data_IF_084537913298
#
_entry.id   IF_084537913298
#
_cell.length_a   1.000
_cell.length_b   1.000
_cell.length_c   1.000
_cell.angle_alpha   90.00
_cell.angle_beta   90.00
_cell.angle_gamma   90.00
#
_symmetry.space_group_name_H-M   'P 1'
#
loop_
_entity.id
_entity.type
_entity.pdbx_description
1 polymer ?
#
# COMPACT_ATOMS: atom_id res chain seq x y z
N UNK A 1 -14.96 58.41 -63.04
CA UNK A 1 -14.62 57.48 -61.09
C UNK A 1 -14.60 56.08 -61.66
N UNK A 2 -13.08 55.52 -61.12
CA UNK A 2 -12.66 53.87 -61.41
C UNK A 2 -13.29 53.36 -60.14
N UNK A 3 -14.34 52.90 -60.20
CA UNK A 3 -14.74 51.43 -59.21
C UNK A 3 -13.74 50.82 -58.75
N UNK A 4 -12.80 50.84 -57.96
CA UNK A 4 -11.92 49.54 -57.41
C UNK A 4 -12.75 48.61 -57.40
N UNK A 5 -12.56 47.25 -57.97
CA UNK A 5 -13.34 45.99 -57.26
C UNK A 5 -12.73 45.68 -56.18
N UNK A 6 -13.81 45.09 -55.01
CA UNK A 6 -13.78 44.09 -53.91
C UNK A 6 -13.71 42.59 -53.61
N UNK A 7 -12.28 42.46 -53.22
CA UNK A 7 -12.38 40.85 -53.64
C UNK A 7 -12.19 40.27 -52.00
N UNK A 8 -12.27 41.26 -51.26
CA UNK A 8 -11.86 40.58 -49.96
C UNK A 8 -13.08 40.34 -49.17
N UNK A 9 -12.56 39.19 -48.43
CA UNK A 9 -13.77 38.33 -47.76
C UNK A 9 -14.13 39.39 -46.69
N UNK A 10 -15.71 39.09 -46.15
CA UNK A 10 -16.05 39.76 -44.39
C UNK A 10 -15.42 38.87 -43.75
N UNK A 11 -14.98 39.51 -42.39
CA UNK A 11 -14.80 38.61 -41.38
C UNK A 11 -15.72 38.81 -40.38
N UNK A 12 -16.09 37.41 -39.31
CA UNK A 12 -16.79 37.09 -38.71
C UNK A 12 -16.29 36.57 -36.93
N UNK A 13 -16.36 37.10 -36.14
CA UNK A 13 -16.30 36.63 -34.68
C UNK A 13 -18.16 36.66 -33.94
N UNK A 14 -17.44 35.61 -33.10
CA UNK A 14 -18.48 34.86 -32.31
C UNK A 14 -18.56 35.12 -31.12
N UNK A 15 -18.66 35.82 -29.81
CA UNK A 15 -18.66 35.54 -28.37
C UNK A 15 -18.90 34.51 -28.18
N UNK A 16 -18.01 33.39 -27.45
CA UNK A 16 -18.28 32.32 -26.87
C UNK A 16 -18.65 32.47 -25.00
N UNK A 17 -18.86 34.01 -25.27
CA UNK A 17 -19.68 33.61 -23.32
C UNK A 17 -21.05 34.12 -23.41
N UNK A 18 -21.79 32.73 -23.08
CA UNK A 18 -22.83 33.03 -22.96
C UNK A 18 -24.24 33.79 -22.21
N UNK A 19 -24.67 34.43 -22.20
CA UNK A 19 -25.65 35.18 -21.67
C UNK A 19 -26.87 34.52 -22.03
N UNK A 20 -27.61 34.62 -20.28
CA UNK A 20 -28.52 33.61 -20.49
C UNK A 20 -30.14 34.97 -20.06
N UNK A 21 -31.22 35.25 -20.60
CA UNK A 21 -32.16 35.92 -19.87
C UNK A 21 -33.50 35.38 -20.12
N UNK A 22 -34.03 34.72 -18.89
CA UNK A 22 -35.21 33.86 -18.80
C UNK A 22 -34.94 32.34 -20.05
N UNK A 23 -36.01 32.36 -20.77
CA UNK A 23 -36.15 31.41 -22.05
C UNK A 23 -35.04 31.30 -23.24
N UNK A 24 -33.98 32.82 -23.12
CA UNK A 24 -33.58 33.17 -24.20
C UNK A 24 -31.63 33.13 -23.55
N UNK A 25 -30.95 32.83 -24.83
CA UNK A 25 -29.75 32.61 -25.09
C UNK A 25 -29.62 34.01 -25.76
N UNK A 26 -28.59 34.96 -24.85
CA UNK A 26 -27.74 36.22 -25.86
C UNK A 26 -26.51 36.02 -26.64
N UNK A 27 -26.22 35.81 -28.11
CA UNK A 27 -24.80 35.54 -28.72
C UNK A 27 -24.48 37.15 -29.30
N UNK A 28 -23.19 37.57 -28.80
CA UNK A 28 -22.66 38.84 -29.43
C UNK A 28 -21.94 37.63 -30.90
N UNK A 29 -22.14 39.07 -31.40
CA UNK A 29 -22.30 38.93 -32.78
C UNK A 29 -21.27 40.44 -33.41
N UNK A 30 -19.59 40.08 -34.07
CA UNK A 30 -19.41 41.16 -34.18
C UNK A 30 -18.64 40.72 -36.01
N UNK A 31 -19.22 41.31 -36.80
CA UNK A 31 -18.98 41.65 -38.27
C UNK A 31 -18.08 42.58 -38.82
N UNK A 32 -17.16 42.59 -39.88
CA UNK A 32 -16.55 43.71 -40.16
C UNK A 32 -15.83 42.96 -41.57
N UNK A 33 -16.03 44.36 -42.65
CA UNK A 33 -15.26 44.02 -44.18
C UNK A 33 -14.77 45.48 -44.00
N UNK A 34 -13.36 45.16 -44.92
CA UNK A 34 -12.29 46.21 -44.80
C UNK A 34 -12.03 46.86 -46.68
N UNK A 35 -13.17 46.17 -47.28
CA UNK A 35 -13.44 46.40 -48.87
C UNK A 35 -15.22 47.16 -48.71
N UNK A 36 -16.05 47.07 -49.58
CA UNK A 36 -16.94 47.87 -49.45
C UNK A 36 -18.11 47.80 -48.15
N UNK A 37 -17.71 47.35 -47.34
CA UNK A 37 -18.77 46.99 -46.22
C UNK A 37 -19.32 45.64 -45.91
N UNK A 38 -19.97 45.41 -44.68
CA UNK A 38 -21.10 44.33 -44.68
C UNK A 38 -22.59 44.89 -44.98
N UNK A 39 -22.54 43.55 -46.25
CA UNK A 39 -24.14 43.90 -46.56
C UNK A 39 -25.12 43.30 -45.80
N UNK A 40 -25.41 42.01 -45.41
CA UNK A 40 -25.82 41.06 -44.76
C UNK A 40 -25.08 40.19 -43.66
N UNK A 41 -26.01 40.48 -42.43
CA UNK A 41 -25.87 39.21 -41.18
C UNK A 41 -26.81 38.60 -40.87
N UNK A 42 -26.70 37.21 -41.24
CA UNK A 42 -27.94 36.30 -40.91
C UNK A 42 -27.15 35.42 -40.01
N UNK A 43 -27.94 34.88 -38.63
CA UNK A 43 -27.70 33.88 -37.96
C UNK A 43 -28.93 32.95 -37.85
N UNK A 44 -28.45 31.67 -38.26
CA UNK A 44 -29.01 30.79 -38.06
C UNK A 44 -28.20 29.21 -36.52
N UNK A 45 -29.77 29.42 -35.46
CA UNK A 45 -29.46 28.31 -34.73
C UNK A 45 -29.76 26.61 -34.89
N UNK A 46 -29.45 25.46 -34.43
CA UNK A 46 -29.78 24.26 -34.60
C UNK A 46 -29.64 23.37 -32.88
N UNK A 47 -30.30 23.17 -32.44
CA UNK A 47 -30.59 22.34 -31.02
C UNK A 47 -30.34 21.01 -31.67
N UNK A 48 -30.31 20.33 -32.76
CA UNK A 48 -29.94 19.00 -33.22
C UNK A 48 -28.76 17.92 -33.52
N UNK A 49 -27.89 19.09 -33.57
CA UNK A 49 -26.73 18.79 -34.41
C UNK A 49 -26.48 19.17 -35.04
N UNK A 50 -26.65 20.30 -35.84
CA UNK A 50 -27.00 20.51 -36.89
C UNK A 50 -28.28 20.10 -38.07
N UNK A 51 -28.87 18.90 -37.76
CA UNK A 51 -30.08 18.24 -38.66
C UNK A 51 -31.04 19.75 -39.28
N UNK A 52 -31.46 19.99 -38.08
CA UNK A 52 -32.46 21.44 -38.61
C UNK A 52 -31.87 22.78 -38.08
N UNK A 53 -32.11 23.89 -39.40
CA UNK A 53 -31.70 25.23 -38.89
C UNK A 53 -32.92 26.17 -39.03
N UNK A 54 -32.52 26.79 -37.93
CA UNK A 54 -33.72 27.83 -37.78
C UNK A 54 -32.89 29.60 -37.49
N UNK A 55 -33.61 30.10 -38.09
CA UNK A 55 -33.37 31.78 -38.02
C UNK A 55 -33.14 31.98 -36.41
N UNK A 56 -32.69 33.10 -36.31
CA UNK A 56 -32.81 33.43 -34.53
C UNK A 56 -34.06 34.63 -34.54
N UNK A 57 -34.93 34.13 -33.14
CA UNK A 57 -35.95 35.01 -33.19
C UNK A 57 -36.29 36.36 -33.44
N UNK A 58 -34.99 37.03 -32.67
CA UNK A 58 -34.50 38.27 -33.11
C UNK A 58 -32.77 38.63 -33.36
N UNK A 59 -32.78 39.65 -34.08
CA UNK A 59 -31.24 39.75 -34.42
C UNK A 59 -31.48 41.24 -34.16
N UNK A 60 -30.91 41.77 -33.04
CA UNK A 60 -30.48 43.43 -32.64
C UNK A 60 -29.45 44.26 -32.80
N UNK A 61 -29.34 45.35 -33.91
CA UNK A 61 -27.86 45.77 -34.37
C UNK A 61 -27.56 46.76 -32.70
N UNK A 62 -26.35 46.29 -32.48
CA UNK A 62 -26.44 47.25 -31.10
C UNK A 62 -24.92 48.39 -31.45
N UNK A 63 -24.18 48.08 -32.55
CA UNK A 63 -23.00 49.21 -32.66
C UNK A 63 -22.95 49.29 -34.28
N UNK A 64 -22.52 50.34 -34.67
CA UNK A 64 -22.30 50.15 -35.78
C UNK A 64 -21.07 51.38 -36.22
N UNK A 65 -19.72 51.06 -36.05
CA UNK A 65 -18.31 52.30 -35.83
C UNK A 65 -17.28 51.33 -36.81
N UNK A 66 -16.49 52.35 -37.47
CA UNK A 66 -15.57 51.83 -38.18
C UNK A 66 -15.36 51.08 -39.06
N UNK A 67 -16.51 50.85 -40.23
CA UNK A 67 -16.91 49.88 -40.84
C UNK A 67 -17.35 48.16 -40.37
N UNK A 68 -17.29 48.13 -38.83
CA UNK A 68 -17.55 46.91 -38.06
C UNK A 68 -19.15 47.11 -37.85
N UNK A 69 -20.10 46.51 -37.73
CA UNK A 69 -21.10 46.00 -37.46
C UNK A 69 -21.26 44.53 -36.18
N UNK A 70 -22.10 44.97 -35.02
CA UNK A 70 -22.20 44.12 -33.74
C UNK A 70 -23.88 44.09 -33.48
N UNK A 71 -24.19 42.66 -33.69
CA UNK A 71 -25.51 42.55 -33.52
C UNK A 71 -25.50 41.42 -32.22
N UNK A 72 -26.68 41.63 -31.52
CA UNK A 72 -26.90 40.68 -30.36
C UNK A 72 -28.00 39.51 -31.19
N UNK A 73 -28.16 38.52 -30.76
CA UNK A 73 -28.62 37.23 -31.44
C UNK A 73 -29.70 36.73 -30.42
N UNK A 74 -30.60 36.56 -30.57
CA UNK A 74 -31.74 36.13 -29.74
C UNK A 74 -32.01 34.34 -29.92
N UNK A 75 -31.93 33.88 -29.19
CA UNK A 75 -32.26 32.52 -29.65
C UNK A 75 -32.54 31.20 -28.46
N UNK A 76 -33.83 30.77 -28.57
CA UNK A 76 -34.79 29.92 -27.52
C UNK A 76 -34.10 29.12 -26.90
N UNK A 77 -32.91 29.22 -26.67
CA UNK A 77 -32.09 28.00 -25.57
C UNK A 77 -31.82 28.60 -24.14
N UNK A 78 -32.67 28.06 -23.26
CA UNK A 78 -32.10 28.33 -22.00
C UNK A 78 -30.95 28.18 -21.22
N UNK A 79 -30.98 28.46 -19.94
CA UNK A 79 -29.79 28.19 -18.93
C UNK A 79 -29.88 26.76 -18.72
N UNK A 80 -31.76 26.54 -18.18
CA UNK A 80 -32.07 24.77 -18.13
C UNK A 80 -31.61 24.34 -19.38
N UNK A 81 -31.63 24.50 -20.34
CA UNK A 81 -31.14 23.47 -21.56
C UNK A 81 -29.68 23.29 -21.43
N UNK A 82 -28.83 24.27 -21.40
CA UNK A 82 -27.49 24.52 -21.37
C UNK A 82 -27.18 23.16 -20.32
N UNK A 83 -27.69 23.44 -19.03
CA UNK A 83 -27.33 22.67 -17.92
C UNK A 83 -27.82 21.39 -17.86
N UNK A 84 -29.11 20.79 -18.61
CA UNK A 84 -29.06 19.65 -18.57
C UNK A 84 -27.89 18.45 -19.71
N UNK A 85 -27.30 19.68 -20.61
CA UNK A 85 -26.05 19.01 -21.25
C UNK A 85 -27.34 19.07 -22.93
N UNK A 86 -27.51 20.06 -22.81
CA UNK A 86 -28.06 20.17 -24.81
C UNK A 86 -27.34 20.93 -25.44
N UNK A 87 -26.98 21.07 -26.74
CA UNK A 87 -26.13 21.70 -27.68
C UNK A 87 -26.90 23.03 -28.28
N UNK A 88 -26.51 23.74 -28.34
CA UNK A 88 -26.59 24.79 -29.32
C UNK A 88 -25.75 24.68 -30.15
N UNK A 89 -25.61 24.68 -31.77
CA UNK A 89 -25.04 24.94 -32.42
C UNK A 89 -25.26 26.14 -33.43
N UNK A 90 -24.47 27.39 -33.55
CA UNK A 90 -24.72 28.31 -34.26
C UNK A 90 -24.25 28.85 -35.34
N UNK A 91 -25.00 28.95 -36.04
CA UNK A 91 -24.34 29.68 -37.83
C UNK A 91 -24.58 30.84 -38.33
N UNK A 92 -23.24 31.58 -38.19
CA UNK A 92 -23.40 33.26 -38.55
C UNK A 92 -22.79 33.05 -40.02
N UNK A 93 -23.66 33.64 -41.21
CA UNK A 93 -23.43 33.85 -42.53
C UNK A 93 -23.46 35.62 -42.88
N UNK A 94 -21.86 36.15 -43.42
CA UNK A 94 -22.13 37.29 -43.24
C UNK A 94 -21.46 37.40 -44.41
N UNK A 95 -22.34 38.49 -45.69
CA UNK A 95 -22.01 38.55 -46.70
C UNK A 95 -21.84 40.58 -47.29
N UNK A 96 -20.74 40.33 -47.60
CA UNK A 96 -20.61 42.43 -47.98
C UNK A 96 -21.11 42.62 -49.35
N UNK A 97 -21.03 43.70 -49.41
CA UNK A 97 -21.57 44.06 -51.02
C UNK A 97 -21.32 44.34 -52.14
N UNK A 98 -20.10 44.02 -51.80
CA UNK A 98 -19.50 43.12 -53.34
C UNK A 98 -19.80 41.75 -53.91
N UNK A 99 -20.95 40.84 -52.54
CA UNK A 99 -21.10 39.86 -52.70
C UNK A 99 -20.21 38.79 -52.39
N UNK A 100 -18.82 38.78 -51.55
CA UNK A 100 -18.37 37.89 -50.87
C UNK A 100 -18.72 37.47 -49.79
N UNK A 101 -19.01 35.94 -49.64
CA UNK A 101 -19.40 35.82 -47.77
C UNK A 101 -18.15 35.25 -47.28
N UNK A 102 -18.67 34.67 -45.77
CA UNK A 102 -18.08 34.03 -44.80
C UNK A 102 -19.28 32.98 -44.07
N UNK A 103 -19.01 32.19 -43.91
CA UNK A 103 -19.90 31.21 -42.55
C UNK A 103 -19.09 31.14 -41.99
N UNK A 104 -19.39 31.45 -40.18
CA UNK A 104 -18.91 30.07 -39.30
C UNK A 104 -19.64 29.80 -38.18
N UNK A 105 -19.37 28.51 -37.85
CA UNK A 105 -20.21 27.75 -36.39
C UNK A 105 -19.29 27.65 -36.05
N UNK A 106 -20.42 27.88 -34.53
CA UNK A 106 -19.74 27.55 -32.99
C UNK A 106 -20.99 26.81 -32.45
N UNK A 107 -20.44 25.80 -31.15
CA UNK A 107 -21.02 24.71 -31.04
C UNK A 107 -21.13 25.17 -29.10
N UNK A 108 -21.87 25.01 -28.82
CA UNK A 108 -21.72 25.95 -27.06
C UNK A 108 -22.45 24.51 -26.30
N UNK A 109 -21.89 24.31 -25.54
CA UNK A 109 -21.96 22.49 -25.01
C UNK A 109 -21.66 23.07 -23.33
N UNK A 110 -22.16 22.56 -22.34
CA UNK A 110 -21.42 22.44 -20.91
C UNK A 110 -20.25 21.66 -20.74
N UNK A 111 -19.13 22.21 -20.63
CA UNK A 111 -18.17 21.51 -20.32
C UNK A 111 -18.19 20.64 -19.22
N UNK A 112 -17.77 19.39 -18.92
CA UNK A 112 -18.04 19.03 -17.86
C UNK A 112 -16.34 18.37 -17.21
N UNK A 113 -16.11 18.36 -15.92
CA UNK A 113 -14.92 18.17 -15.84
C UNK A 113 -15.18 15.96 -15.37
N UNK A 114 -14.21 15.74 -15.96
CA UNK A 114 -13.66 14.02 -15.73
C UNK A 114 -12.71 14.21 -14.68
N UNK A 115 -12.56 13.08 -13.34
CA UNK A 115 -11.33 12.97 -12.79
C UNK A 115 -11.32 11.75 -12.81
N UNK A 116 -10.02 11.39 -13.42
CA UNK A 116 -9.19 9.99 -13.06
C UNK A 116 -8.32 10.24 -11.81
N UNK A 117 -8.32 8.70 -10.92
CA UNK A 117 -7.66 8.62 -10.06
C UNK A 117 -6.16 7.55 -10.34
N UNK A 118 -5.22 7.92 -10.08
CA UNK A 118 -4.20 6.82 -10.04
C UNK A 118 -3.46 6.92 -8.50
N UNK A 119 -3.25 5.20 -8.53
CA UNK A 119 -2.80 5.01 -6.69
C UNK A 119 -1.46 4.56 -6.95
N UNK A 120 -0.83 4.77 -6.30
CA UNK A 120 0.77 3.94 -6.44
C UNK A 120 0.77 3.46 -4.80
N UNK A 121 0.64 2.68 -4.24
CA UNK A 121 0.82 1.84 -2.81
C UNK A 121 2.12 1.07 -2.66
N UNK A 122 2.98 0.60 -2.16
CA UNK A 122 4.09 -0.62 -1.96
C UNK A 122 2.87 -1.80 -1.21
N UNK A 123 3.37 -2.71 -2.27
CA UNK A 123 2.68 -4.10 -1.98
C UNK A 123 3.04 -4.50 -0.43
N UNK A 124 3.64 -4.30 0.37
CA UNK A 124 3.40 -4.47 1.63
C UNK A 124 4.31 -3.03 2.75
N UNK A 125 4.34 -3.55 3.87
CA UNK A 125 4.85 -2.96 5.00
C UNK A 125 4.94 -3.35 6.11
N UNK A 126 6.40 -3.09 6.74
CA UNK A 126 6.52 -3.92 7.81
C UNK A 126 5.33 -3.40 8.75
N UNK A 127 5.59 -4.41 10.23
CA UNK A 127 4.57 -3.88 11.41
C UNK A 127 5.26 -2.79 12.11
N UNK A 128 4.82 -1.72 13.21
CA UNK A 128 5.17 -0.33 13.44
C UNK A 128 6.13 0.50 12.32
N UNK A 129 6.39 -0.20 11.09
CA UNK A 129 7.43 1.02 9.98
C UNK A 129 6.33 1.68 9.40
N UNK A 130 6.51 3.04 8.73
CA UNK A 130 5.79 4.03 7.71
C UNK A 130 6.22 3.72 6.78
N UNK A 131 5.11 4.04 6.10
CA UNK A 131 5.03 3.94 4.50
C UNK A 131 4.40 5.49 3.74
N UNK A 132 4.53 5.50 2.44
CA UNK A 132 3.96 6.39 2.00
C UNK A 132 2.76 5.98 0.64
N UNK A 133 1.91 6.18 0.49
CA UNK A 133 0.98 6.08 -0.55
C UNK A 133 0.81 7.45 -1.69
N UNK A 134 1.17 7.04 -2.63
CA UNK A 134 0.87 8.64 -3.50
C UNK A 134 -0.01 8.29 -4.32
N UNK A 135 -1.01 9.40 -4.17
CA UNK A 135 -2.30 9.64 -5.02
C UNK A 135 -2.48 11.01 -6.34
N UNK A 136 -2.96 10.63 -7.23
CA UNK A 136 -2.76 11.24 -8.33
C UNK A 136 -3.82 11.52 -8.99
N UNK A 137 -4.61 12.89 -8.77
CA UNK A 137 -6.04 13.20 -9.55
C UNK A 137 -5.67 13.69 -10.99
N UNK A 138 -6.17 13.31 -11.84
CA UNK A 138 -6.09 14.54 -13.33
C UNK A 138 -7.32 14.79 -13.67
N UNK A 139 -7.69 15.77 -13.91
CA UNK A 139 -8.81 15.83 -14.65
C UNK A 139 -8.79 16.19 -16.21
N UNK A 140 -9.42 14.75 -16.75
CA UNK A 140 -9.27 14.76 -18.12
C UNK A 140 -10.57 15.24 -19.23
N UNK A 141 -11.68 15.70 -18.45
CA UNK A 141 -12.57 16.53 -18.77
C UNK A 141 -12.14 17.84 -19.16
N UNK A 142 -13.43 18.32 -19.90
CA UNK A 142 -13.12 20.12 -20.61
C UNK A 142 -13.76 21.01 -19.55
N UNK A 143 -14.39 20.64 -18.57
CA UNK A 143 -15.07 21.67 -17.71
C UNK A 143 -14.14 21.83 -16.32
N UNK A 144 -13.97 22.73 -15.72
CA UNK A 144 -13.19 22.49 -14.37
C UNK A 144 -13.58 21.99 -13.01
N UNK A 145 -13.11 21.08 -12.44
CA UNK A 145 -13.92 20.26 -11.34
C UNK A 145 -13.20 20.88 -9.99
N UNK A 146 -14.76 21.47 -9.31
CA UNK A 146 -15.14 22.27 -8.36
C UNK A 146 -14.87 21.41 -6.80
N UNK A 147 -14.73 22.05 -5.59
CA UNK A 147 -14.18 21.82 -4.27
C UNK A 147 -14.37 20.50 -4.34
N UNK A 148 -13.25 19.66 -4.84
CA UNK A 148 -12.51 18.49 -4.70
C UNK A 148 -12.06 17.83 -3.77
N UNK A 149 -12.53 16.66 -2.85
CA UNK A 149 -12.55 16.34 -1.35
C UNK A 149 -12.76 14.89 -1.57
N UNK A 150 -11.13 14.72 -1.03
CA UNK A 150 -10.30 13.01 -0.52
C UNK A 150 -10.41 12.54 0.61
N UNK A 151 -11.22 11.78 0.49
CA UNK A 151 -11.82 10.81 2.03
C UNK A 151 -10.75 9.81 1.94
N UNK A 152 -9.73 9.65 2.84
CA UNK A 152 -8.83 8.23 2.82
C UNK A 152 -9.46 7.34 4.35
N UNK A 153 -9.83 6.06 4.00
CA UNK A 153 -10.16 5.68 4.92
C UNK A 153 -9.12 3.85 5.03
N UNK A 154 -9.02 2.92 6.30
CA UNK A 154 -8.12 2.19 6.24
C UNK A 154 -8.91 1.10 7.15
N UNK A 155 -8.62 -0.28 6.73
CA UNK A 155 -9.01 -1.33 7.92
C UNK A 155 -8.00 -1.07 8.71
N UNK A 156 -8.11 -2.47 10.43
CA UNK A 156 -7.71 -1.70 11.42
C UNK A 156 -5.80 -2.35 11.32
N UNK A 157 -5.44 -2.88 10.15
CA UNK A 157 -4.25 -3.43 10.12
C UNK A 157 -3.56 -2.57 9.67
N UNK A 158 -4.18 -1.15 9.25
CA UNK A 158 -3.45 0.00 8.48
C UNK A 158 -3.64 1.28 9.08
N UNK A 159 -2.89 1.92 10.04
CA UNK A 159 -3.46 3.58 10.64
C UNK A 159 -3.22 4.44 9.52
N UNK A 160 -3.76 5.43 9.14
CA UNK A 160 -3.53 7.08 8.56
C UNK A 160 -2.63 7.65 9.25
N UNK A 161 -1.11 8.10 9.21
CA UNK A 161 -1.18 8.98 9.96
C UNK A 161 -0.95 10.42 9.47
N UNK A 162 -1.13 10.65 8.23
CA UNK A 162 -1.40 11.98 7.58
C UNK A 162 -2.25 11.71 6.44
N UNK A 163 -3.11 12.63 6.11
CA UNK A 163 -3.00 13.05 4.74
C UNK A 163 -4.69 12.32 4.53
N UNK A 164 -5.60 12.21 5.52
CA UNK A 164 -6.83 11.55 5.68
C UNK A 164 -8.18 11.80 5.46
N UNK A 165 -7.91 13.08 4.86
CA UNK A 165 -8.81 13.91 4.42
C UNK A 165 -8.04 15.21 3.49
N UNK A 166 -8.10 15.25 2.06
CA UNK A 166 -7.14 16.34 1.72
C UNK A 166 -8.42 17.23 0.48
N UNK A 167 -8.56 18.00 0.21
CA UNK A 167 -9.35 19.11 -0.59
C UNK A 167 -8.42 20.02 -1.26
N UNK A 168 -9.68 20.32 -2.70
CA UNK A 168 -8.38 21.31 -3.60
C UNK A 168 -9.83 21.88 -3.86
N UNK A 169 -9.70 23.41 -3.92
CA UNK A 169 -10.10 24.37 -4.53
C UNK A 169 -10.94 24.16 -6.51
N UNK A 170 -10.40 23.72 -6.86
CA UNK A 170 -10.35 23.03 -8.38
C UNK A 170 -9.35 22.52 -8.71
N UNK A 171 -9.24 21.96 -9.95
CA UNK A 171 -8.30 20.86 -11.32
C UNK A 171 -9.13 21.67 -12.55
N UNK A 172 -8.26 22.34 -12.37
CA UNK A 172 -8.63 22.74 -14.23
C UNK A 172 -8.09 21.84 -15.64
N UNK A 173 -9.28 21.73 -16.87
CA UNK A 173 -9.03 20.85 -17.29
C UNK A 173 -7.51 20.81 -17.94
N UNK A 174 -7.12 19.15 -18.06
CA UNK A 174 -5.49 18.59 -17.97
C UNK A 174 -4.89 18.88 -16.91
N UNK A 175 -5.26 19.51 -16.25
CA UNK A 175 -4.38 19.81 -14.48
C UNK A 175 -4.28 18.25 -13.90
N UNK A 176 -3.16 18.01 -13.22
CA UNK A 176 -2.93 17.00 -12.22
C UNK A 176 -2.47 17.58 -11.04
N UNK A 177 -3.06 17.10 -9.79
CA UNK A 177 -2.55 17.13 -8.04
C UNK A 177 -1.95 15.87 -7.76
N UNK A 178 -1.12 15.70 -7.40
CA UNK A 178 -0.46 14.53 -6.43
C UNK A 178 0.09 14.97 -4.97
N UNK A 179 -0.62 13.86 -4.04
CA UNK A 179 -0.58 13.90 -2.77
C UNK A 179 0.37 12.84 -2.33
N UNK A 180 1.04 12.72 -1.36
CA UNK A 180 1.58 11.57 -0.16
C UNK A 180 0.21 11.38 1.06
N UNK A 181 0.14 10.23 1.01
CA UNK A 181 -0.52 9.75 2.28
C UNK A 181 0.27 8.75 3.05
N UNK A 182 0.73 9.56 4.56
CA UNK A 182 1.86 8.57 5.35
C UNK A 182 1.29 7.58 6.08
N UNK A 183 1.20 6.11 6.01
CA UNK A 183 0.46 4.94 6.31
C UNK A 183 1.41 4.46 7.21
N UNK A 184 0.88 3.87 8.46
CA UNK A 184 1.77 2.76 9.73
C UNK A 184 1.03 1.52 9.63
N UNK A 185 1.80 0.35 9.75
CA UNK A 185 1.14 -0.96 9.74
C UNK A 185 1.35 -1.16 11.39
N UNK A 186 -0.34 -1.33 11.64
CA UNK A 186 -0.53 -1.44 13.12
C UNK A 186 -0.91 -3.27 13.59
N UNK A 187 -1.14 -3.69 12.69
CA UNK A 187 -1.56 -5.26 12.72
C UNK A 187 -1.22 -6.43 11.61
N UNK A 188 -0.61 -7.83 11.89
CA UNK A 188 -0.33 -7.98 11.00
C UNK A 188 -1.42 -8.54 9.92
N UNK A 189 -0.87 -8.79 8.47
CA UNK A 189 -2.20 -9.26 7.44
C UNK A 189 -2.85 -8.44 6.96
N UNK A 190 -3.88 -8.78 5.96
CA UNK A 190 -3.79 -7.53 5.19
C UNK A 190 -4.22 -6.36 5.57
N UNK A 191 -3.99 -5.40 5.30
CA UNK A 191 -5.00 -3.99 4.78
C UNK A 191 -5.77 -3.92 3.69
N UNK A 192 -7.06 -2.99 3.67
CA UNK A 192 -7.34 -2.31 2.35
C UNK A 192 -7.65 -1.09 2.89
N UNK A 193 -6.87 0.14 1.90
CA UNK A 193 -7.13 1.34 1.66
C UNK A 193 -8.35 1.59 0.59
N UNK A 194 -9.00 2.14 1.01
CA UNK A 194 -10.45 3.06 0.28
C UNK A 194 -10.53 4.71 0.05
N UNK A 195 -10.65 4.82 -0.96
CA UNK A 195 -10.16 6.19 -1.22
C UNK A 195 -11.35 6.61 -2.04
N UNK A 196 -11.93 7.79 -1.38
CA UNK A 196 -13.24 8.26 -1.44
C UNK A 196 -13.54 9.65 -2.87
N UNK A 197 -13.50 10.06 -3.75
CA UNK A 197 -13.69 11.67 -4.05
C UNK A 197 -14.51 11.57 -4.89
N UNK A 198 -14.91 13.15 -4.81
CA UNK A 198 -16.04 13.53 -4.34
C UNK A 198 -16.09 15.09 -4.59
N UNK A 199 -16.76 16.10 -5.41
CA UNK A 199 -16.85 17.39 -5.97
C UNK A 199 -17.86 17.97 -7.19
N UNK A 200 -17.67 18.85 -7.34
CA UNK A 200 -19.13 19.49 -8.50
C UNK A 200 -18.62 19.09 -10.06
N UNK A 201 -19.74 18.76 -10.42
CA UNK A 201 -19.73 18.61 -11.78
C UNK A 201 -19.18 17.22 -12.33
N UNK A 202 -18.77 15.94 -11.94
CA UNK A 202 -18.31 14.68 -11.71
C UNK A 202 -19.15 13.77 -10.70
N UNK A 203 -19.55 12.08 -10.89
CA UNK A 203 -19.71 11.52 -10.53
C UNK A 203 -18.53 10.82 -9.47
N UNK A 204 -19.08 10.85 -8.06
CA UNK A 204 -18.04 10.36 -6.71
C UNK A 204 -17.09 9.21 -7.58
N UNK A 205 -16.43 8.81 -6.80
CA UNK A 205 -15.03 7.87 -7.43
C UNK A 205 -14.95 6.83 -6.11
N UNK A 206 -14.77 6.03 -6.00
CA UNK A 206 -14.22 5.27 -5.08
C UNK A 206 -13.49 4.11 -5.71
N UNK A 207 -12.01 3.94 -5.25
CA UNK A 207 -11.28 3.00 -5.33
C UNK A 207 -10.64 2.05 -3.80
N UNK A 208 -10.80 0.93 -4.26
CA UNK A 208 -9.86 0.16 -3.14
C UNK A 208 -8.62 -0.62 -3.49
N UNK A 209 -7.80 -0.27 -2.66
CA UNK A 209 -6.42 -1.41 -3.14
C UNK A 209 -5.84 -1.86 -1.65
N UNK A 210 -5.11 -2.75 -1.31
CA UNK A 210 -4.86 -3.75 -0.70
C UNK A 210 -3.34 -3.40 -0.09
N UNK A 211 -2.86 -3.61 1.24
CA UNK A 211 -1.55 -3.99 1.55
C UNK A 211 -0.94 -4.67 2.42
N UNK A 212 -0.21 -5.60 2.37
CA UNK A 212 0.37 -6.43 3.33
C UNK A 212 1.06 -5.90 4.58
N UNK A 213 0.76 -6.24 6.00
CA UNK A 213 1.25 -5.72 7.16
C UNK A 213 2.22 -6.60 7.14
N UNK A 214 3.28 -6.94 7.11
CA UNK A 214 4.26 -7.99 7.36
C UNK A 214 5.05 -7.72 9.15
N UNK A 215 5.17 -9.09 9.75
CA UNK A 215 6.34 -8.76 10.86
C UNK A 215 7.29 -8.83 10.46
N UNK A 216 8.30 -8.18 11.57
CA UNK A 216 9.61 -8.48 11.10
C UNK A 216 10.35 -9.94 11.54
N UNK A 217 11.00 -10.55 10.43
CA UNK A 217 11.72 -11.61 11.00
C UNK A 217 12.61 -12.02 12.67
N UNK A 218 11.81 -13.39 13.23
CA UNK A 218 12.82 -13.18 14.13
C UNK A 218 14.14 -14.12 13.86
N UNK A 219 14.83 -14.11 14.93
CA UNK A 219 16.44 -14.87 14.56
C UNK A 219 16.87 -15.58 15.97
N UNK A 220 16.13 -16.81 16.08
CA UNK A 220 17.04 -17.65 17.25
C UNK A 220 18.36 -18.26 17.30
N UNK A 221 18.83 -17.83 17.99
CA UNK A 221 20.60 -18.44 18.30
C UNK A 221 20.61 -18.90 19.37
N UNK A 222 20.85 -20.61 19.85
CA UNK A 222 20.99 -21.91 20.46
C UNK A 222 22.13 -21.88 21.23
N UNK A 223 21.98 -22.15 22.48
CA UNK A 223 23.40 -21.98 23.21
C UNK A 223 23.06 -23.22 24.49
N UNK A 224 23.58 -24.74 24.27
CA UNK A 224 23.46 -25.30 25.14
C UNK A 224 24.70 -25.74 26.14
N UNK A 225 24.54 -26.05 27.21
CA UNK A 225 25.16 -26.19 28.27
C UNK A 225 24.90 -27.59 28.78
N UNK A 226 25.72 -28.33 28.68
CA UNK A 226 25.58 -29.90 29.29
C UNK A 226 26.93 -30.54 30.31
N UNK A 227 26.72 -31.29 31.16
CA UNK A 227 28.34 -31.73 31.57
C UNK A 227 28.81 -32.45 30.45
N UNK A 228 30.17 -32.73 30.79
CA UNK A 228 31.00 -33.68 30.05
C UNK A 228 31.18 -35.16 29.95
N UNK A 229 30.07 -35.57 31.56
CA UNK A 229 29.88 -36.46 31.78
C UNK A 229 29.22 -36.65 32.90
N UNK A 230 28.59 -37.85 33.28
CA UNK A 230 27.76 -38.58 33.97
C UNK A 230 28.49 -39.81 34.85
N UNK A 231 27.60 -40.42 35.78
CA UNK A 231 27.82 -41.96 36.36
C UNK A 231 26.13 -42.57 35.75
N UNK A 232 26.31 -43.82 35.70
CA UNK A 232 25.17 -44.72 35.52
C UNK A 232 24.44 -44.22 36.95
N UNK A 233 23.00 -44.11 37.35
CA UNK A 233 22.55 -44.01 38.40
C UNK A 233 22.41 -42.62 38.62
N UNK A 234 23.34 -41.49 38.08
CA UNK A 234 23.72 -40.23 38.30
C UNK A 234 22.66 -39.43 37.36
N UNK A 235 22.02 -38.40 37.98
CA UNK A 235 21.44 -37.02 37.37
C UNK A 235 22.06 -36.33 36.98
N UNK A 236 21.99 -35.34 35.74
CA UNK A 236 22.19 -34.40 35.46
C UNK A 236 21.23 -33.22 34.98
N UNK A 237 21.90 -31.78 34.86
CA UNK A 237 21.29 -30.69 34.15
C UNK A 237 21.70 -30.17 33.15
N UNK A 238 20.83 -30.14 31.68
CA UNK A 238 21.26 -29.44 30.58
C UNK A 238 20.26 -28.25 30.44
N UNK A 239 21.47 -27.00 29.89
CA UNK A 239 20.81 -25.93 30.12
C UNK A 239 20.53 -25.55 28.84
N UNK A 240 20.02 -25.02 28.47
CA UNK A 240 19.07 -23.95 26.92
C UNK A 240 18.63 -23.07 27.15
N UNK A 241 19.42 -22.25 26.37
CA UNK A 241 19.07 -20.71 26.22
C UNK A 241 19.22 -20.62 24.97
N UNK A 242 17.66 -19.89 24.64
CA UNK A 242 17.35 -19.33 23.23
C UNK A 242 17.35 -17.80 23.27
N UNK A 243 18.46 -17.38 22.82
CA UNK A 243 18.11 -15.50 21.97
C UNK A 243 17.76 -15.40 21.17
N UNK A 244 16.87 -13.99 21.32
CA UNK A 244 16.38 -13.63 19.76
C UNK A 244 17.35 -12.49 19.19
N UNK A 245 18.17 -12.85 18.39
CA UNK A 245 18.90 -11.43 17.50
C UNK A 245 17.92 -10.97 16.48
N UNK A 246 16.77 -11.35 16.28
CA UNK A 246 16.16 -10.38 15.13
C UNK A 246 15.12 -9.55 15.66
N UNK A 247 14.46 -8.83 14.65
CA UNK A 247 13.86 -7.82 14.89
C UNK A 247 12.44 -7.84 15.28
N UNK A 248 12.44 -9.19 14.80
CA UNK A 248 10.75 -9.72 15.03
C UNK A 248 10.70 -10.30 16.57
N UNK A 249 9.21 -10.92 17.13
CA UNK A 249 9.10 -11.48 17.93
C UNK A 249 9.20 -13.22 17.47
N UNK A 250 9.86 -14.02 17.88
CA UNK A 250 10.01 -15.16 17.99
C UNK A 250 8.37 -16.04 18.88
N UNK A 251 7.54 -16.52 18.04
CA UNK A 251 6.19 -16.96 19.04
C UNK A 251 5.82 -18.17 19.04
N UNK A 252 5.34 -18.75 19.97
CA UNK A 252 4.71 -20.62 20.24
C UNK A 252 6.07 -21.31 20.02
N UNK A 253 7.17 -20.92 20.67
CA UNK A 253 8.10 -21.95 20.49
C UNK A 253 8.17 -23.08 21.23
N UNK A 254 8.77 -24.18 20.74
CA UNK A 254 8.38 -25.60 21.04
C UNK A 254 9.90 -26.13 21.23
N UNK A 255 10.40 -26.35 22.23
CA UNK A 255 11.87 -27.20 22.30
C UNK A 255 11.74 -28.75 22.92
N UNK A 256 12.10 -29.72 22.18
CA UNK A 256 12.13 -31.02 22.36
C UNK A 256 13.39 -31.32 22.20
N UNK A 257 13.50 -32.29 23.70
CA UNK A 257 14.87 -32.84 23.75
C UNK A 257 14.52 -34.38 23.57
N UNK A 258 15.44 -35.17 22.93
CA UNK A 258 15.53 -36.58 22.58
C UNK A 258 16.87 -36.84 22.48
N UNK A 259 16.95 -38.25 23.61
CA UNK A 259 18.21 -38.93 24.15
C UNK A 259 18.58 -40.35 23.25
N UNK A 260 19.21 -40.83 23.08
CA UNK A 260 19.89 -42.09 23.26
C UNK A 260 19.38 -42.87 24.42
N UNK A 261 19.91 -44.58 24.07
CA UNK A 261 19.36 -45.43 25.35
C UNK A 261 20.32 -45.19 26.17
N UNK A 262 21.52 -44.31 26.09
CA UNK A 262 22.24 -44.45 27.52
C UNK A 262 22.09 -43.35 28.54
N UNK A 263 20.72 -42.30 27.71
CA UNK A 263 20.27 -41.36 28.89
C UNK A 263 18.57 -41.54 28.71
N UNK A 264 18.38 -41.32 29.84
CA UNK A 264 16.62 -41.38 30.42
C UNK A 264 16.10 -39.29 30.83
N UNK A 265 15.12 -38.90 29.78
CA UNK A 265 14.71 -38.33 30.17
C UNK A 265 13.58 -38.08 31.39
N UNK A 266 14.38 -37.45 33.18
CA UNK A 266 13.70 -37.47 34.26
C UNK A 266 12.38 -36.12 34.00
N UNK A 267 12.68 -35.27 33.52
CA UNK A 267 11.78 -34.10 33.13
C UNK A 267 12.10 -33.07 32.57
N UNK A 268 10.95 -32.02 32.03
CA UNK A 268 11.67 -30.79 30.47
C UNK A 268 12.25 -31.62 28.80
N UNK A 269 11.72 -32.43 28.77
CA UNK A 269 12.14 -33.14 27.79
C UNK A 269 10.99 -32.59 26.28
N UNK A 270 9.86 -31.49 26.42
CA UNK A 270 9.40 -31.00 25.87
C UNK A 270 9.40 -29.69 27.10
N UNK A 271 9.67 -28.48 26.24
CA UNK A 271 8.96 -26.97 27.02
C UNK A 271 8.39 -26.47 25.76
N UNK A 272 7.41 -25.25 26.05
CA UNK A 272 6.80 -24.18 25.20
C UNK A 272 7.14 -22.78 26.18
N UNK A 273 7.68 -21.84 25.26
CA UNK A 273 7.86 -20.69 25.59
C UNK A 273 6.85 -20.07 24.41
N UNK A 274 6.07 -19.42 25.10
CA UNK A 274 4.94 -18.27 24.30
C UNK A 274 5.70 -17.15 23.20
N UNK A 275 6.79 -16.24 23.93
CA UNK A 275 7.47 -14.90 23.18
C UNK A 275 8.77 -15.35 23.69
N UNK A 276 9.34 -14.58 22.85
CA UNK A 276 10.64 -14.31 22.59
C UNK A 276 11.16 -13.18 21.84
N UNK A 277 10.86 -12.28 23.03
CA UNK A 277 10.75 -10.44 22.20
C UNK A 277 12.44 -10.33 22.10
N UNK A 278 12.51 -9.52 20.62
CA UNK A 278 13.64 -9.11 19.94
C UNK A 278 15.17 -8.20 21.02
N UNK A 279 15.92 -9.37 21.14
CA UNK A 279 16.94 -9.22 22.08
C UNK A 279 17.12 -9.82 23.42
N UNK A 280 16.00 -10.68 23.18
CA UNK A 280 15.44 -11.58 24.73
C UNK A 280 16.11 -12.35 24.36
N UNK A 281 16.47 -12.85 25.86
CA UNK A 281 16.80 -14.78 25.84
C UNK A 281 15.97 -15.50 27.31
N UNK A 282 15.51 -16.46 26.77
CA UNK A 282 14.68 -17.36 27.38
C UNK A 282 15.68 -18.98 27.82
N UNK A 283 15.66 -19.42 29.06
CA UNK A 283 16.15 -20.82 29.56
C UNK A 283 15.13 -21.67 29.85
N UNK A 284 15.97 -22.77 29.66
CA UNK A 284 14.47 -24.29 29.48
C UNK A 284 15.95 -25.40 29.86
N UNK A 285 15.55 -25.85 31.32
CA UNK A 285 16.14 -26.71 31.98
C UNK A 285 15.59 -27.91 31.68
N UNK A 286 16.24 -29.16 31.39
CA UNK A 286 16.03 -30.34 31.15
C UNK A 286 16.83 -31.61 32.23
N UNK A 287 16.00 -32.10 33.13
CA UNK A 287 16.82 -33.34 33.65
C UNK A 287 17.05 -34.42 33.45
N UNK A 288 18.17 -34.71 33.38
CA UNK A 288 18.32 -36.68 32.47
C UNK A 288 19.22 -37.49 33.36
N UNK A 289 19.04 -38.54 33.61
CA UNK A 289 19.67 -39.43 34.11
C UNK A 289 20.59 -40.86 33.39
N UNK A 290 21.90 -41.18 33.72
CA UNK A 290 22.23 -42.02 33.11
C UNK A 290 21.55 -43.37 33.19
N UNK A 291 21.34 -44.49 32.34
CA UNK A 291 21.36 -45.32 32.31
C UNK A 291 22.04 -46.48 31.91
N UNK A 292 22.66 -46.36 30.93
CA UNK A 292 24.12 -47.51 30.78
C UNK A 292 25.28 -46.50 30.82
N UNK A 293 26.53 -47.18 30.47
CA UNK A 293 27.47 -46.68 30.37
C UNK A 293 27.52 -46.82 28.80
N UNK A 294 28.59 -45.55 28.10
CA UNK A 294 28.47 -45.22 26.78
C UNK A 294 28.42 -43.74 26.27
N UNK A 295 28.44 -43.75 25.31
CA UNK A 295 28.26 -42.21 24.48
C UNK A 295 26.96 -41.72 24.29
N UNK A 296 26.46 -41.44 25.17
CA UNK A 296 24.94 -40.66 24.87
C UNK A 296 24.76 -39.46 23.56
N UNK A 297 23.86 -39.80 23.33
CA UNK A 297 23.76 -38.56 22.35
C UNK A 297 21.81 -37.49 23.11
N UNK A 298 22.35 -36.17 22.67
CA UNK A 298 21.24 -35.19 22.82
C UNK A 298 20.89 -34.34 21.57
N UNK A 299 19.77 -34.78 21.03
CA UNK A 299 19.11 -33.82 19.76
C UNK A 299 18.07 -32.91 21.40
N UNK A 300 18.60 -31.66 20.57
CA UNK A 300 17.53 -30.56 20.94
C UNK A 300 16.92 -30.00 19.71
N UNK A 301 15.79 -29.76 19.35
CA UNK A 301 14.87 -29.25 18.38
C UNK A 301 14.01 -28.09 18.68
N UNK A 302 14.17 -27.16 17.99
CA UNK A 302 13.67 -26.08 18.12
C UNK A 302 12.71 -25.72 16.97
N UNK A 303 11.12 -25.50 17.14
CA UNK A 303 10.23 -25.40 16.43
C UNK A 303 9.59 -23.89 16.98
N UNK A 304 9.17 -22.86 15.53
CA UNK A 304 7.69 -21.90 16.31
C UNK A 304 7.28 -21.15 15.16
N UNK A 305 6.93 -19.99 15.52
CA UNK A 305 6.38 -19.03 14.40
C UNK A 305 7.59 -17.63 14.21
N UNK A 306 7.54 -17.43 12.79
CA UNK A 306 8.53 -16.06 12.50
C UNK A 306 9.83 -16.27 12.66
N UNK A 307 10.74 -17.85 12.92
CA UNK A 307 11.95 -18.16 12.78
C UNK A 307 11.66 -19.31 12.36
N UNK A 308 13.07 -19.76 11.54
CA UNK A 308 13.34 -21.04 10.55
C UNK A 308 13.34 -21.69 12.20
N UNK A 309 13.26 -23.47 12.20
CA UNK A 309 13.26 -24.36 12.82
C UNK A 309 14.98 -24.71 13.11
N UNK A 310 15.39 -25.09 14.11
CA UNK A 310 16.83 -25.20 14.78
C UNK A 310 16.96 -26.69 15.20
N UNK A 311 18.00 -27.44 14.90
CA UNK A 311 18.54 -28.57 15.43
C UNK A 311 19.59 -28.61 15.79
N UNK A 312 20.27 -28.78 17.30
CA UNK A 312 21.23 -29.38 17.40
C UNK A 312 21.89 -30.77 18.34
N UNK A 313 22.84 -31.54 17.80
CA UNK A 313 22.93 -32.49 18.61
C UNK A 313 24.44 -32.74 19.36
N UNK A 314 24.48 -32.72 20.70
CA UNK A 314 25.61 -33.00 21.56
C UNK A 314 25.79 -34.01 22.10
N UNK A 315 26.91 -34.35 23.08
CA UNK A 315 27.66 -35.43 23.22
C UNK A 315 27.69 -35.68 24.70
N UNK A 316 27.43 -36.53 25.29
CA UNK A 316 27.46 -37.26 26.65
C UNK A 316 27.92 -38.61 27.10
N UNK A 317 29.15 -38.38 27.80
CA UNK A 317 29.64 -39.77 28.34
C UNK A 317 29.18 -39.97 29.57
N UNK A 318 28.61 -41.52 29.72
CA UNK A 318 28.29 -42.12 30.70
C UNK A 318 29.10 -43.24 31.05
N UNK A 319 29.49 -42.87 32.35
CA UNK A 319 30.81 -43.91 33.13
C UNK A 319 30.10 -44.89 33.87
N UNK A 320 30.39 -46.04 33.90
CA UNK A 320 30.00 -47.20 34.82
C UNK A 320 30.59 -46.83 36.44
N UNK A 321 29.68 -46.95 37.76
CA UNK A 321 30.36 -46.31 38.75
C UNK A 321 31.34 -47.56 39.49
N UNK A 322 32.17 -47.15 39.22
CA UNK A 322 33.64 -48.67 39.69
C UNK A 322 33.64 -48.45 40.94
N UNK A 323 32.99 -49.24 41.97
CA UNK A 323 33.38 -49.46 43.29
C UNK A 323 34.51 -50.36 43.59
N UNK A 324 35.45 -50.13 44.42
CA UNK A 324 36.81 -50.30 44.89
C UNK A 324 37.03 -51.60 44.28
N UNK A 325 37.78 -52.12 43.56
CA UNK A 325 37.97 -53.33 42.90
C UNK A 325 37.97 -54.51 44.01
N UNK A 326 37.07 -55.40 43.62
CA UNK A 326 36.85 -56.29 44.96
C UNK A 326 37.84 -57.13 45.07
N UNK A 327 38.49 -57.71 44.07
CA UNK A 327 39.51 -58.38 43.63
C UNK A 327 40.80 -57.97 44.31
N UNK A 328 41.08 -56.34 44.07
CA UNK A 328 42.11 -55.82 44.47
C UNK A 328 42.12 -55.83 46.53
N UNK A 329 40.98 -55.36 46.67
CA UNK A 329 40.78 -56.11 48.07
C UNK A 329 41.02 -56.97 48.33
N UNK A 330 40.52 -57.82 48.04
CA UNK A 330 40.04 -59.70 48.69
C UNK A 330 41.74 -59.91 48.37
N UNK A 331 42.89 -59.77 47.19
CA UNK A 331 44.10 -60.07 47.17
C UNK A 331 45.13 -59.41 48.63
N UNK A 332 44.16 -58.12 48.62
CA UNK A 332 45.56 -57.23 49.85
C UNK A 332 45.36 -58.16 50.95
N UNK A 333 43.67 -58.34 51.57
CA UNK A 333 43.23 -59.34 52.63
C UNK A 333 44.02 -60.91 52.64
N UNK A 334 44.05 -61.05 51.63
CA UNK A 334 44.46 -62.49 51.15
C UNK A 334 46.37 -62.24 51.61
N UNK A 335 46.77 -61.43 51.21
CA UNK A 335 48.63 -61.26 51.15
C UNK A 335 48.48 -60.74 52.38
N UNK A 336 47.36 -60.01 53.61
CA UNK A 336 47.79 -59.61 54.73
C UNK A 336 47.62 -60.88 55.61
N UNK A 337 46.28 -61.87 55.48
CA UNK A 337 46.32 -63.16 56.18
C UNK A 337 47.48 -64.01 56.11
N UNK A 338 48.07 -64.35 54.96
CA UNK A 338 49.27 -64.86 54.32
C UNK A 338 50.19 -64.69 54.81
N UNK A 339 50.91 -62.84 54.89
CA UNK A 339 51.60 -62.73 56.06
C UNK A 339 51.63 -62.32 57.08
N UNK A 340 50.31 -62.56 57.84
CA UNK A 340 50.39 -62.66 59.29
C UNK A 340 50.00 -64.24 59.55
N UNK A 341 49.92 -65.50 58.98
CA UNK A 341 49.95 -66.68 58.88
C UNK A 341 52.01 -67.44 58.85
N UNK A 342 52.42 -66.13 57.89
CA UNK A 342 53.72 -66.85 57.51
C UNK A 342 54.16 -66.11 59.57
N UNK A 343 53.87 -64.75 59.93
CA UNK A 343 54.69 -64.58 61.38
C UNK A 343 53.77 -65.32 62.22
N UNK A 344 52.52 -65.90 62.66
CA UNK A 344 52.48 -66.41 63.17
C UNK A 344 53.30 -67.82 63.32
N UNK A 345 53.82 -68.65 61.90
CA UNK A 345 54.34 -69.91 62.18
C UNK A 345 55.78 -69.63 62.27
N UNK A 346 56.85 -68.47 61.84
CA UNK A 346 58.15 -68.21 62.64
C UNK A 346 57.39 -67.73 64.01
N UNK A 347 57.22 -67.37 64.35
CA UNK A 347 56.82 -67.35 65.90
C UNK A 347 56.50 -68.54 66.84
N UNK A 348 56.20 -69.42 66.53
CA UNK A 348 55.79 -70.93 66.88
C UNK A 348 56.95 -71.46 66.78
N UNK A 349 57.98 -71.34 65.83
CA UNK A 349 59.05 -72.60 65.59
C UNK A 349 60.34 -72.00 66.07
N UNK A 350 60.15 -70.62 67.38
CA UNK A 350 61.18 -69.91 68.36
C UNK A 350 60.69 -70.86 69.82
#
# INVERSE_FOLDING_TARGET
IYSVEDTVKPEVSIDKSLKFEEKWTLITISAKDTGWGVDEVSVEYSLDGGATWKQSDLLDLIDFKDGAVTYIAWIPFSKDDYEAGKKLNVKVSVKDFAGNSVEKTVTFKKLLPEISLAINIPPNITLNDEATVQITLKNTGEGEAKNVVLNISATEQLSIIDGRVISFESIAPGESKSISVRVRGVSSGTATITIKVSGVGFNPIEEMKTIVVVRPPAKIDLLVSLPKKINVNEEATIQIVLKNTGKGEAENIIVTISTSNELSIVSGGKNNIDIISPGESKSVSVKVKGISSGTATVIIEVSGVNFNPLSETKTLKVEEVHGPNITVIAVTVLVTIIIVALILKIKRSK
#
